data_IF_151682161467
#
_entry.id   IF_151682161467
#
_cell.length_a   1.000
_cell.length_b   1.000
_cell.length_c   1.000
_cell.angle_alpha   90.00
_cell.angle_beta   90.00
_cell.angle_gamma   90.00
#
_symmetry.space_group_name_H-M   'P 1'
#
loop_
_entity.id
_entity.type
_entity.pdbx_description
1 polymer ?
#
# COMPACT_ATOMS: atom_id res chain seq x y z
N UNK A 1 12.84 -22.78 -24.21
CA UNK A 1 11.68 -21.68 -23.79
C UNK A 1 11.42 -21.85 -22.73
N UNK A 2 11.40 -20.55 -21.77
CA UNK A 2 10.66 -20.24 -20.20
C UNK A 2 9.55 -20.62 -21.16
N UNK A 3 8.40 -21.54 -20.27
CA UNK A 3 7.14 -21.68 -20.10
C UNK A 3 5.96 -20.19 -20.31
N UNK A 4 4.80 -20.37 -20.69
CA UNK A 4 4.47 -18.66 -20.64
C UNK A 4 3.61 -18.39 -18.99
N UNK A 5 3.88 -19.88 -18.42
CA UNK A 5 3.26 -19.71 -16.54
C UNK A 5 4.75 -18.82 -16.18
N UNK A 6 5.53 -19.42 -16.27
CA UNK A 6 7.14 -18.26 -15.67
C UNK A 6 7.41 -16.96 -16.45
N UNK A 7 6.38 -17.01 -17.54
CA UNK A 7 6.36 -14.73 -17.72
C UNK A 7 5.59 -14.42 -17.15
N UNK A 8 4.09 -14.86 -16.73
CA UNK A 8 3.10 -14.27 -16.33
C UNK A 8 3.56 -14.24 -14.84
N UNK A 9 4.30 -15.08 -13.94
CA UNK A 9 4.74 -14.97 -12.73
C UNK A 9 5.86 -13.99 -12.34
N UNK A 10 6.64 -13.53 -13.26
CA UNK A 10 7.56 -12.64 -13.25
C UNK A 10 6.94 -11.12 -13.01
N UNK A 11 5.66 -11.09 -14.14
CA UNK A 11 5.18 -9.71 -13.52
C UNK A 11 4.62 -9.06 -12.79
N UNK A 12 4.09 -9.99 -11.51
CA UNK A 12 3.80 -9.76 -10.54
C UNK A 12 4.35 -8.46 -9.53
N UNK A 13 5.50 -8.44 -9.69
CA UNK A 13 6.10 -7.65 -8.47
C UNK A 13 6.45 -6.01 -9.50
N UNK A 14 6.55 -6.60 -10.74
CA UNK A 14 6.19 -5.04 -11.55
C UNK A 14 5.11 -4.42 -12.05
N UNK A 15 4.12 -5.13 -11.95
CA UNK A 15 2.62 -4.61 -12.12
C UNK A 15 2.40 -3.92 -10.52
N UNK A 16 2.64 -4.48 -9.75
CA UNK A 16 2.83 -3.95 -8.39
C UNK A 16 3.20 -2.87 -8.15
N UNK A 17 4.13 -2.96 -8.64
CA UNK A 17 5.46 -1.14 -8.54
C UNK A 17 4.62 -0.08 -8.99
N UNK A 18 4.17 -0.86 -10.39
CA UNK A 18 3.43 0.13 -11.11
C UNK A 18 2.35 0.52 -10.93
N UNK A 19 1.24 -0.10 -10.12
CA UNK A 19 0.18 0.17 -9.80
C UNK A 19 0.43 0.96 -8.23
N UNK A 20 0.79 0.58 -7.26
CA UNK A 20 2.00 1.66 -6.49
C UNK A 20 2.19 2.84 -6.71
N UNK A 21 2.98 2.81 -7.73
CA UNK A 21 3.52 4.28 -8.30
C UNK A 21 2.43 4.91 -8.82
N UNK A 22 1.60 4.66 -9.39
CA UNK A 22 0.42 5.43 -9.90
C UNK A 22 -0.37 5.84 -8.67
N UNK A 23 -0.53 5.04 -8.21
CA UNK A 23 -1.52 4.94 -6.49
C UNK A 23 -0.96 6.49 -5.54
N UNK A 24 0.22 6.69 -5.99
CA UNK A 24 1.82 7.99 -4.78
C UNK A 24 1.33 8.71 -5.64
N UNK A 25 1.25 8.99 -7.17
CA UNK A 25 0.98 9.86 -8.18
C UNK A 25 -0.16 10.77 -7.91
N UNK A 26 -1.46 9.82 -8.02
CA UNK A 26 -3.05 10.11 -7.94
C UNK A 26 -2.77 11.09 -6.39
N UNK A 27 -2.09 10.33 -5.34
CA UNK A 27 -1.94 10.61 -4.02
C UNK A 27 -1.33 12.28 -4.20
N UNK A 28 -0.39 12.48 -4.54
CA UNK A 28 0.00 13.70 -4.69
C UNK A 28 -0.55 15.01 -5.51
N UNK A 29 -0.97 14.87 -6.70
CA UNK A 29 -1.58 15.35 -7.60
C UNK A 29 -2.89 15.79 -7.27
N UNK A 30 -3.75 14.58 -7.17
CA UNK A 30 -5.21 14.85 -7.18
C UNK A 30 -5.78 14.35 -5.85
N UNK A 31 -5.11 13.68 -4.89
CA UNK A 31 -5.77 13.26 -3.40
C UNK A 31 -5.59 14.11 -2.45
N UNK A 32 -4.33 14.79 -2.67
CA UNK A 32 -3.82 15.66 -1.08
C UNK A 32 -4.40 16.80 -0.56
N UNK A 33 -5.04 17.51 -1.62
CA UNK A 33 -5.78 18.85 -1.08
C UNK A 33 -7.43 18.22 -0.84
N UNK A 34 -7.79 17.11 -1.23
CA UNK A 34 -9.03 16.30 -0.27
C UNK A 34 -8.37 15.58 0.83
N UNK A 35 -7.32 15.16 1.41
CA UNK A 35 -7.55 14.11 2.10
C UNK A 35 -6.48 15.01 3.32
N UNK A 36 -5.92 15.86 3.49
CA UNK A 36 -5.29 16.87 3.68
C UNK A 36 -6.22 17.44 5.15
N UNK A 37 -5.65 16.98 6.72
CA UNK A 37 -6.23 17.50 7.62
C UNK A 37 -6.21 19.12 7.77
N UNK A 38 -5.18 19.96 7.36
CA UNK A 38 -5.03 21.34 7.69
C UNK A 38 -5.85 21.86 6.72
N UNK A 39 -6.52 21.14 5.47
CA UNK A 39 -7.43 22.10 5.15
C UNK A 39 -9.07 22.18 5.51
N UNK A 40 -9.49 21.21 7.05
CA UNK A 40 -10.48 21.02 7.47
C UNK A 40 -12.04 20.75 6.76
N UNK A 41 -12.73 21.39 7.02
CA UNK A 41 -14.32 21.44 6.44
C UNK A 41 -14.26 21.55 4.68
N UNK A 42 -12.87 22.73 4.36
CA UNK A 42 -12.89 23.41 2.97
C UNK A 42 -12.41 21.89 1.99
N UNK A 43 -11.99 21.14 2.67
CA UNK A 43 -11.85 19.56 1.31
C UNK A 43 -13.30 19.46 0.86
N UNK A 44 -14.21 19.53 1.55
CA UNK A 44 -15.37 19.03 1.46
C UNK A 44 -15.58 20.12 0.05
N UNK A 45 -15.24 21.39 -0.55
CA UNK A 45 -15.25 22.11 -1.96
C UNK A 45 -14.85 21.36 -2.79
N UNK A 46 -13.30 21.04 -2.15
CA UNK A 46 -12.12 20.45 -3.17
C UNK A 46 -12.77 18.99 -4.24
N UNK A 47 -13.54 17.95 -3.22
CA UNK A 47 -13.97 16.95 -3.37
C UNK A 47 -15.13 17.06 -4.72
N UNK A 48 -15.73 18.08 -4.07
CA UNK A 48 -17.27 18.35 -5.24
C UNK A 48 -16.84 18.74 -6.17
N UNK A 49 -15.74 19.83 -6.55
CA UNK A 49 -15.23 20.39 -8.04
C UNK A 49 -14.43 19.26 -8.54
N UNK A 50 -13.62 17.80 -8.16
CA UNK A 50 -13.13 17.56 -8.77
C UNK A 50 -13.52 15.62 -8.43
N UNK A 51 -14.90 15.69 -7.91
CA UNK A 51 -15.28 14.24 -7.99
C UNK A 51 -14.87 12.83 -9.00
N UNK A 52 -14.74 13.30 -10.13
CA UNK A 52 -14.66 12.67 -11.15
C UNK A 52 -13.14 12.16 -10.98
N UNK A 53 -11.93 13.02 -10.78
CA UNK A 53 -10.41 12.97 -10.43
C UNK A 53 -10.15 11.83 -9.16
N UNK A 54 -11.10 12.58 -8.23
CA UNK A 54 -11.50 11.82 -7.01
C UNK A 54 -11.56 10.24 -6.61
N UNK A 55 -13.11 9.80 -7.39
CA UNK A 55 -12.92 8.33 -7.53
C UNK A 55 -11.80 7.79 -8.39
N UNK A 56 -11.73 8.50 -9.80
CA UNK A 56 -10.42 8.02 -10.41
C UNK A 56 -9.16 7.72 -9.63
N UNK A 57 -8.92 8.44 -8.69
CA UNK A 57 -7.63 8.40 -7.57
C UNK A 57 -7.94 7.41 -6.84
N UNK A 58 -8.97 7.41 -6.19
CA UNK A 58 -9.19 5.98 -4.98
C UNK A 58 -9.42 5.06 -5.72
N UNK A 59 -9.94 4.72 -6.83
CA UNK A 59 -9.88 3.31 -7.76
C UNK A 59 -8.48 2.66 -7.99
N UNK A 60 -8.00 3.88 -8.35
CA UNK A 60 -6.27 3.59 -8.51
C UNK A 60 -5.22 2.71 -7.36
N UNK A 61 -5.98 3.39 -5.90
CA UNK A 61 -5.62 2.48 -4.55
C UNK A 61 -6.12 1.49 -4.51
N UNK A 62 -7.60 1.56 -5.04
CA UNK A 62 -8.18 0.33 -4.80
C UNK A 62 -6.90 -1.30 -5.49
N UNK A 63 -6.74 -0.63 -6.47
CA UNK A 63 -6.05 -1.03 -7.72
C UNK A 63 -4.48 -1.39 -7.17
N UNK A 64 -3.70 -0.56 -6.28
CA UNK A 64 -2.95 -0.87 -5.62
C UNK A 64 -2.59 -1.72 -4.78
N UNK A 65 -3.63 -1.58 -3.82
CA UNK A 65 -3.84 -2.59 -2.49
C UNK A 65 -4.20 -4.24 -3.14
N UNK A 66 -4.97 -4.01 -4.43
CA UNK A 66 -4.95 -5.61 -4.34
C UNK A 66 -3.76 -5.93 -5.43
N UNK A 67 -2.88 -5.28 -5.83
CA UNK A 67 -1.99 -6.01 -6.72
C UNK A 67 -0.91 -6.32 -5.12
N UNK A 68 -0.97 -5.66 -4.08
CA UNK A 68 -0.30 -5.82 -3.49
C UNK A 68 -0.40 -7.09 -2.73
N UNK A 69 -1.40 -7.33 -3.01
CA UNK A 69 -2.45 -8.50 -1.78
C UNK A 69 -1.55 -9.83 -3.08
N UNK A 70 -1.47 -9.55 -4.37
CA UNK A 70 -1.18 -10.13 -5.34
C UNK A 70 -0.05 -10.28 -5.11
N UNK A 71 1.38 -9.75 -4.78
CA UNK A 71 2.60 -9.90 -4.54
C UNK A 71 2.54 -10.39 -3.81
N UNK A 72 2.12 -10.13 -2.28
CA UNK A 72 2.45 -10.84 -0.76
C UNK A 72 1.72 -12.84 -1.39
N UNK A 73 0.87 -13.02 -2.19
CA UNK A 73 0.53 -14.34 -2.41
C UNK A 73 1.86 -14.89 -3.22
N UNK A 74 2.37 -14.23 -4.42
CA UNK A 74 3.66 -14.99 -5.32
C UNK A 74 4.62 -14.73 -4.25
N UNK A 75 5.14 -13.99 -3.40
CA UNK A 75 5.83 -13.99 -2.89
C UNK A 75 6.35 -15.30 -1.65
N UNK A 76 4.81 -15.32 -1.15
CA UNK A 76 4.50 -16.25 -0.12
C UNK A 76 5.04 -17.83 -1.16
N UNK A 77 4.74 -17.78 -2.06
CA UNK A 77 4.76 -19.38 -3.02
C UNK A 77 6.69 -19.35 -2.87
N UNK A 78 7.56 -18.36 -3.15
CA UNK A 78 8.49 -18.33 -3.56
C UNK A 78 9.37 -18.65 -2.13
N UNK A 79 8.60 -18.16 -1.11
CA UNK A 79 9.03 -18.51 0.54
C UNK A 79 9.16 -20.10 0.87
N UNK A 80 8.11 -20.91 -0.39
CA UNK A 80 8.00 -22.12 -0.37
C UNK A 80 6.30 -22.81 0.73
N UNK A 81 5.56 -21.27 0.73
CA UNK A 81 4.38 -21.22 1.71
C UNK A 81 4.44 -22.21 3.11
N UNK A 82 4.95 -21.21 3.68
CA UNK A 82 5.94 -21.86 4.88
C UNK A 82 4.75 -21.57 5.53
N UNK A 83 4.30 -21.96 6.71
CA UNK A 83 3.29 -21.10 8.12
C UNK A 83 3.45 -20.02 8.11
N UNK A 84 4.42 -19.22 8.26
CA UNK A 84 4.76 -17.85 8.24
C UNK A 84 4.18 -17.36 7.01
N UNK A 85 4.66 -17.67 5.97
CA UNK A 85 3.97 -17.34 4.55
C UNK A 85 2.87 -17.23 4.46
N UNK A 86 2.09 -18.18 4.73
CA UNK A 86 0.52 -18.05 4.81
C UNK A 86 -0.21 -16.85 5.44
N UNK A 87 0.37 -17.36 6.87
CA UNK A 87 0.20 -15.91 7.96
C UNK A 87 -0.05 -14.59 7.36
N UNK A 88 1.27 -14.53 6.82
CA UNK A 88 1.67 -12.77 6.10
C UNK A 88 0.95 -12.71 4.87
N UNK A 89 0.41 -13.90 4.15
CA UNK A 89 -0.69 -13.64 3.19
C UNK A 89 -2.28 -12.89 3.96
N UNK A 90 -2.58 -13.92 4.67
CA UNK A 90 -3.92 -13.96 5.35
C UNK A 90 -3.95 -12.16 5.99
N UNK A 91 -3.06 -11.97 6.79
CA UNK A 91 -2.90 -10.25 7.53
C UNK A 91 -2.77 -9.29 6.01
N UNK A 92 -1.79 -9.81 4.96
CA UNK A 92 -2.22 -8.94 4.13
C UNK A 92 -3.59 -8.84 3.39
N UNK A 93 -4.66 -9.93 3.57
CA UNK A 93 -5.91 -9.89 2.91
C UNK A 93 -6.36 -8.81 3.67
N UNK A 94 -6.44 -9.32 5.09
CA UNK A 94 -7.06 -8.31 6.40
C UNK A 94 -6.63 -6.94 6.13
N UNK A 95 -5.47 -6.25 5.78
CA UNK A 95 -5.46 -5.00 5.57
C UNK A 95 -6.05 -4.77 3.91
N UNK A 96 -5.59 -5.24 2.79
CA UNK A 96 -6.94 -5.18 1.79
C UNK A 96 -8.40 -4.85 2.09
N UNK A 97 -8.94 -5.88 2.96
CA UNK A 97 -10.55 -5.62 3.20
C UNK A 97 -10.42 -4.17 4.22
N UNK A 98 -9.66 -3.67 4.88
CA UNK A 98 -9.70 -2.63 5.93
C UNK A 98 -9.39 -1.37 4.72
N UNK A 99 -8.31 -1.21 3.82
CA UNK A 99 -8.43 -0.35 2.77
C UNK A 99 -9.44 -0.51 1.65
N UNK A 100 -9.77 -1.26 1.31
CA UNK A 100 -10.76 -1.20 -0.06
C UNK A 100 -11.78 -1.11 0.51
N UNK A 101 -12.69 -1.21 2.04
CA UNK A 101 -13.95 -0.50 2.60
C UNK A 101 -13.76 0.71 2.52
N UNK A 102 -12.35 1.34 3.26
CA UNK A 102 -11.79 2.82 3.80
C UNK A 102 -12.07 3.62 1.89
N UNK A 103 -11.45 3.24 0.95
CA UNK A 103 -11.67 3.41 -0.12
C UNK A 103 -12.47 3.95 -0.80
N UNK A 104 -13.57 3.03 -0.69
CA UNK A 104 -14.86 2.27 -1.63
C UNK A 104 -16.18 3.33 -0.64
N UNK A 105 -15.95 3.75 0.80
CA UNK A 105 -16.66 5.27 1.17
C UNK A 105 -16.49 6.70 0.01
N UNK A 106 -15.18 6.62 0.67
CA UNK A 106 -14.04 7.54 -0.31
C UNK A 106 -14.81 7.99 -1.49
N UNK A 107 -14.74 7.02 -2.63
CA UNK A 107 -15.37 7.06 -3.83
C UNK A 107 -16.76 7.16 -3.46
N UNK A 108 -17.60 6.80 -2.61
CA UNK A 108 -19.55 6.86 -2.34
C UNK A 108 -19.20 8.41 -1.88
N UNK A 109 -18.36 9.20 -1.48
CA UNK A 109 -18.73 10.35 -1.13
C UNK A 109 -19.48 11.22 -1.91
N UNK A 110 -20.73 11.66 -0.47
CA UNK A 110 -21.80 12.48 -1.17
C UNK A 110 -21.58 13.56 -0.10
N UNK A 111 -20.71 14.17 0.56
CA UNK A 111 -20.42 15.44 1.45
C UNK A 111 -20.89 15.16 2.46
N UNK A 112 -21.80 14.14 3.16
CA UNK A 112 -21.47 13.91 4.24
C UNK A 112 -20.78 13.29 4.90
N UNK A 113 -19.77 12.53 4.26
CA UNK A 113 -18.95 11.18 4.62
C UNK A 113 -17.59 11.87 5.44
N UNK A 114 -17.41 11.26 6.77
CA UNK A 114 -16.35 11.58 7.54
C UNK A 114 -14.90 11.07 6.79
N UNK A 115 -14.14 11.71 6.01
CA UNK A 115 -13.03 11.45 5.46
C UNK A 115 -11.79 11.40 5.94
N UNK A 116 -11.94 12.48 7.23
CA UNK A 116 -10.88 11.42 8.19
C UNK A 116 -10.98 10.40 8.68
N UNK A 117 -12.15 9.84 9.68
CA UNK A 117 -12.28 8.28 9.87
C UNK A 117 -12.17 7.12 8.71
N UNK A 118 -12.21 7.40 6.97
CA UNK A 118 -12.35 6.65 6.21
C UNK A 118 -10.71 6.62 6.37
N UNK A 119 -9.65 7.77 6.21
CA UNK A 119 -8.64 7.94 6.17
C UNK A 119 -7.81 7.22 7.50
N UNK A 120 -8.20 7.77 8.63
CA UNK A 120 -7.57 6.63 9.60
C UNK A 120 -7.78 5.14 9.66
N UNK A 121 -8.97 4.41 8.92
CA UNK A 121 -9.25 2.81 9.19
C UNK A 121 -8.27 2.85 8.50
N UNK A 122 -8.01 3.31 6.86
CA UNK A 122 -7.04 2.52 5.91
C UNK A 122 -5.29 2.83 6.66
N UNK A 123 -5.05 4.56 6.93
CA UNK A 123 -4.02 4.76 7.40
C UNK A 123 -3.21 3.71 8.58
N UNK A 124 -4.14 3.36 9.53
CA UNK A 124 -4.01 2.73 10.95
C UNK A 124 -3.96 1.14 10.80
N UNK A 125 -4.62 0.24 9.86
CA UNK A 125 -5.52 -1.04 10.08
C UNK A 125 -4.56 -1.72 8.61
N UNK A 126 -4.57 -0.82 7.86
CA UNK A 126 -4.35 -1.58 6.49
C UNK A 126 -2.50 -1.26 6.43
N UNK A 127 -2.03 -0.15 6.91
CA UNK A 127 -0.92 0.02 6.56
C UNK A 127 -0.08 -1.18 7.97
N UNK A 128 -0.94 -1.31 9.10
CA UNK A 128 -0.14 -2.01 10.23
C UNK A 128 -0.23 -3.29 9.58
N UNK A 129 -1.57 -3.82 9.23
CA UNK A 129 -1.30 -5.21 8.09
C UNK A 129 -0.03 -5.85 6.90
N UNK A 130 -0.25 -4.93 6.29
CA UNK A 130 0.70 -4.62 4.88
C UNK A 130 2.63 -4.65 5.63
N UNK A 131 2.56 -4.09 7.02
CA UNK A 131 3.87 -4.12 7.95
C UNK A 131 4.40 -5.59 8.26
N UNK A 132 3.40 -5.66 8.94
CA UNK A 132 3.16 -7.46 9.26
C UNK A 132 3.19 -7.99 8.54
N UNK A 133 2.81 -8.24 7.36
CA UNK A 133 2.40 -9.06 6.16
C UNK A 133 3.97 -9.24 5.84
N UNK A 134 4.19 -8.12 5.10
CA UNK A 134 5.70 -7.85 4.86
C UNK A 134 7.05 -8.22 5.87
N UNK A 135 6.53 -7.99 6.67
CA UNK A 135 8.24 -8.65 7.62
C UNK A 135 7.63 -10.10 8.17
N UNK A 136 6.71 -10.16 8.38
CA UNK A 136 6.81 -12.05 8.39
C UNK A 136 7.40 -13.06 7.02
N UNK A 137 6.97 -12.02 5.86
CA UNK A 137 7.38 -12.61 4.29
C UNK A 137 9.10 -12.90 4.53
N UNK A 138 9.46 -11.38 5.00
CA UNK A 138 11.26 -10.80 5.50
C UNK A 138 11.95 -12.47 5.84
N UNK A 139 11.13 -12.72 7.51
CA UNK A 139 11.55 -13.64 8.16
C UNK A 139 11.36 -15.18 7.35
N UNK A 140 10.58 -15.04 6.54
CA UNK A 140 10.18 -16.66 6.14
C UNK A 140 10.92 -17.11 4.90
N UNK A 141 11.64 -15.98 3.87
CA UNK A 141 12.57 -16.24 3.23
C UNK A 141 14.19 -16.10 3.26
N UNK A 142 14.65 -17.32 3.31
CA UNK A 142 16.14 -17.31 3.77
C UNK A 142 16.85 -16.31 2.29
N UNK A 143 17.85 -16.00 2.67
CA UNK A 143 19.05 -15.61 1.76
C UNK A 143 19.27 -14.25 1.32
N UNK A 144 18.54 -13.29 1.80
CA UNK A 144 18.36 -12.28 1.07
C UNK A 144 19.32 -11.24 1.34
N UNK A 145 20.12 -10.81 0.22
CA UNK A 145 21.19 -10.16 -0.24
C UNK A 145 21.04 -8.93 0.80
N UNK A 146 21.82 -8.74 2.11
CA UNK A 146 22.35 -7.60 3.07
C UNK A 146 21.84 -6.23 2.92
N UNK A 147 21.92 -5.56 1.85
CA UNK A 147 21.87 -4.73 1.41
C UNK A 147 19.80 -4.50 0.90
N UNK A 148 19.57 -5.39 0.17
CA UNK A 148 18.03 -5.53 -0.24
C UNK A 148 17.22 -6.17 1.25
N UNK A 149 17.74 -6.56 2.05
CA UNK A 149 17.09 -6.93 3.64
C UNK A 149 17.00 -5.84 4.55
N UNK A 150 18.17 -5.06 4.72
CA UNK A 150 17.85 -3.73 5.18
C UNK A 150 16.43 -2.70 4.46
N UNK A 151 17.32 -2.68 2.87
CA UNK A 151 15.82 -2.09 2.42
C UNK A 151 14.60 -2.28 2.59
N UNK A 152 14.16 -3.31 2.63
CA UNK A 152 13.10 -4.07 3.18
C UNK A 152 12.34 -3.82 4.51
N UNK A 153 13.12 -4.20 5.16
CA UNK A 153 13.32 -4.07 6.33
C UNK A 153 12.87 -2.49 6.68
N UNK A 154 13.60 -1.31 6.01
CA UNK A 154 13.24 0.35 6.41
C UNK A 154 11.99 0.61 5.84
N UNK A 155 11.66 -0.14 4.66
CA UNK A 155 9.88 -0.06 4.35
C UNK A 155 8.73 -0.27 5.04
N UNK A 156 8.88 -1.52 5.36
CA UNK A 156 8.06 -2.01 6.70
C UNK A 156 8.11 -1.56 8.21
N UNK A 157 9.11 -1.06 8.38
CA UNK A 157 9.29 -0.51 9.81
C UNK A 157 8.59 1.08 9.19
N UNK A 158 9.00 1.98 7.85
CA UNK A 158 7.78 3.20 8.06
C UNK A 158 6.67 2.66 7.89
N UNK A 159 5.97 1.77 6.87
CA UNK A 159 4.81 1.86 7.21
C UNK A 159 3.95 1.39 8.31
N UNK A 160 4.72 0.82 9.58
CA UNK A 160 4.40 0.66 10.80
C UNK A 160 4.45 2.26 11.37
N UNK A 161 5.18 2.94 11.08
CA UNK A 161 5.62 4.08 11.29
C UNK A 161 4.09 4.76 11.20
N UNK A 162 4.05 5.26 9.90
CA UNK A 162 3.03 5.54 9.24
C UNK A 162 1.31 5.26 10.05
N UNK A 163 1.05 3.83 10.76
CA UNK A 163 0.29 3.26 11.51
C UNK A 163 0.27 3.76 12.51
N UNK A 164 1.41 4.17 13.40
CA UNK A 164 1.65 5.05 14.29
C UNK A 164 1.16 6.62 13.77
N UNK A 165 1.32 7.32 13.24
CA UNK A 165 1.47 8.70 12.81
C UNK A 165 0.00 9.37 12.56
N UNK A 166 -0.96 8.02 11.89
CA UNK A 166 -2.30 8.06 11.78
C UNK A 166 -3.27 7.44 13.17
N UNK A 167 -2.29 6.84 13.68
CA UNK A 167 -3.18 6.36 15.26
C UNK A 167 -3.52 8.10 15.73
N UNK A 168 -2.30 8.70 16.07
CA UNK A 168 -2.18 9.46 16.69
C UNK A 168 -2.28 11.10 15.76
N UNK A 169 -3.28 11.49 14.81
CA UNK A 169 -3.82 12.22 13.64
C UNK A 169 -2.62 13.27 13.29
N UNK A 170 -1.57 12.45 13.34
CA UNK A 170 -0.42 13.33 12.75
C UNK A 170 -0.07 13.36 11.09
N UNK A 171 -0.87 14.65 10.84
CA UNK A 171 -1.06 15.28 9.90
C UNK A 171 0.68 14.94 8.91
N UNK A 172 1.61 15.69 9.52
CA UNK A 172 3.17 15.87 9.06
C UNK A 172 3.68 14.62 8.95
N UNK A 173 3.80 14.12 10.29
CA UNK A 173 3.85 12.78 10.04
C UNK A 173 3.61 11.60 9.46
N UNK A 174 2.18 11.40 8.91
CA UNK A 174 1.38 10.47 7.76
C UNK A 174 1.72 10.99 6.47
N UNK A 175 2.02 12.23 5.91
CA UNK A 175 2.54 13.02 4.96
C UNK A 175 4.25 12.70 4.94
N UNK A 176 4.75 12.66 5.59
CA UNK A 176 6.07 12.32 5.06
C UNK A 176 6.52 11.00 5.36
N UNK A 177 5.89 10.26 6.13
CA UNK A 177 6.01 8.70 5.76
C UNK A 177 5.25 8.10 4.90
N UNK A 178 4.36 8.44 4.31
CA UNK A 178 3.88 8.00 2.94
C UNK A 178 4.39 8.49 1.97
N UNK A 179 5.32 9.33 1.50
CA UNK A 179 6.11 9.77 0.59
C UNK A 179 7.63 9.08 0.85
N UNK A 180 8.09 9.21 1.70
CA UNK A 180 9.13 8.27 2.26
C UNK A 180 9.12 6.41 1.75
N UNK A 181 7.66 5.96 2.50
CA UNK A 181 7.33 5.07 1.84
C UNK A 181 7.35 4.33 0.68
N UNK A 182 6.43 5.44 -0.27
CA UNK A 182 6.55 4.87 -1.70
C UNK A 182 7.86 4.99 -2.13
N UNK A 183 8.99 5.92 -2.07
CA UNK A 183 9.87 6.37 -2.49
C UNK A 183 10.96 5.06 -2.04
N UNK A 184 10.82 4.43 -1.26
CA UNK A 184 11.49 3.36 -0.88
C UNK A 184 10.62 2.03 -1.63
N UNK A 185 9.41 1.22 -1.35
CA UNK A 185 9.16 0.77 -1.58
C UNK A 185 8.68 0.35 -3.06
N UNK A 186 8.50 1.44 -3.65
CA UNK A 186 8.00 1.28 -5.66
C UNK A 186 9.24 0.56 -6.27
N UNK A 187 10.43 1.45 -5.81
CA UNK A 187 11.48 0.32 -6.64
C UNK A 187 12.38 -1.07 -5.98
N UNK A 188 12.05 -0.95 -4.40
CA UNK A 188 12.44 -2.31 -3.65
C UNK A 188 11.82 -3.18 -4.44
N UNK A 189 9.99 -3.24 -4.72
CA UNK A 189 9.38 -4.45 -5.36
C UNK A 189 9.77 -4.23 -6.67
N UNK A 190 10.77 -3.95 -7.31
CA UNK A 190 11.29 -4.38 -8.66
C UNK A 190 12.59 -4.65 -8.05
N UNK A 191 13.41 -4.45 -7.07
CA UNK A 191 14.47 -5.08 -6.80
C UNK A 191 14.50 -6.78 -6.75
N UNK A 192 13.41 -6.48 -5.41
CA UNK A 192 13.12 -7.72 -4.71
C UNK A 192 12.30 -9.00 -5.69
N UNK A 193 11.73 -8.27 -6.51
CA UNK A 193 11.05 -9.47 -8.04
C UNK A 193 12.19 -9.73 -8.83
N UNK A 194 12.82 -9.28 -8.74
CA UNK A 194 14.09 -9.34 -9.49
C UNK A 194 14.91 -10.42 -9.07
N UNK A 195 14.92 -10.24 -7.73
CA UNK A 195 15.98 -10.95 -6.72
C UNK A 195 15.23 -12.82 -6.62
N UNK A 196 14.07 -12.33 -6.49
CA UNK A 196 13.22 -13.77 -6.21
C UNK A 196 12.66 -14.66 -7.10
N UNK A 197 12.44 -13.89 -8.29
CA UNK A 197 12.31 -14.87 -9.80
C UNK A 197 13.77 -15.21 -10.50
#
# INVERSE_FOLDING_TARGET
>A
MRSSAGRTLAAVPTVAAAANGAAAIALATVLAPGVSLAYGPGNAGYIATHLVAWRAGWTLWILAALSLLAFFGWWAGRAGWTGMARVAVVVGALGVIADVTAEARLIAWSGDLDVSAALRQSGVVANACYSIAGALLMVATRGWPRLLATWGWAVWILGFGLSVAAAMSSDIGSQVLTAAIFVLFVPWLVAAGRWLS
#
